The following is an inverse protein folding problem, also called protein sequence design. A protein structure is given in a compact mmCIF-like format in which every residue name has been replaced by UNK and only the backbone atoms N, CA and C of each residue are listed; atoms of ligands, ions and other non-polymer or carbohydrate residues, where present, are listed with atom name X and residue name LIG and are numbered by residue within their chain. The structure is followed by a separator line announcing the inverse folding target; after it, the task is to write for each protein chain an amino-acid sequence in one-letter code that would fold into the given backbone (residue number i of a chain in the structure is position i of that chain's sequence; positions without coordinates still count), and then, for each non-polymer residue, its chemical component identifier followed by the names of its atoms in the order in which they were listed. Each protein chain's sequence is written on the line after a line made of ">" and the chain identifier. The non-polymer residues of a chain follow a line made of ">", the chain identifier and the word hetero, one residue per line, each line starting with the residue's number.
data_IF_961949301870
#
_entry.id   IF_961949301870
#
_cell.length_a   1.000
_cell.length_b   1.000
_cell.length_c   1.000
_cell.angle_alpha   90.00
_cell.angle_beta   90.00
_cell.angle_gamma   90.00
#
_symmetry.space_group_name_H-M   'P 1'
#
loop_
_entity.id
_entity.type
_entity.pdbx_description
1 polymer ?
#
# COMPACT_ATOMS: atom_id res chain seq x y z
N UNK A 1 -13.57 9.43 1.14
CA UNK A 1 -14.54 8.81 1.61
C UNK A 1 -15.38 7.81 1.48
N UNK A 2 -16.24 7.48 2.51
CA UNK A 2 -15.86 5.96 2.44
C UNK A 2 -18.03 5.62 2.89
N UNK A 3 -18.60 4.30 2.88
CA UNK A 3 -19.64 4.09 3.01
C UNK A 3 -20.95 4.93 3.49
N UNK A 4 -20.44 5.71 4.23
CA UNK A 4 -21.94 6.66 5.11
C UNK A 4 -21.05 8.27 4.55
N UNK A 5 -21.47 8.93 3.76
CA UNK A 5 -20.63 10.21 3.70
C UNK A 5 -21.28 11.11 4.07
N UNK A 6 -20.99 12.16 5.29
CA UNK A 6 -22.19 13.05 5.82
C UNK A 6 -21.61 14.76 5.17
N UNK A 7 -22.01 15.29 4.97
CA UNK A 7 -21.50 16.53 3.84
C UNK A 7 -21.95 17.34 4.34
N UNK A 8 -21.56 18.05 5.18
CA UNK A 8 -22.25 19.55 5.89
C UNK A 8 -23.02 20.22 4.82
N UNK A 9 -24.07 20.98 5.68
CA UNK A 9 -25.30 21.44 4.88
C UNK A 9 -24.72 22.84 3.40
N UNK A 10 -23.78 23.41 3.98
CA UNK A 10 -23.09 24.19 3.05
C UNK A 10 -22.35 23.49 2.05
N UNK A 11 -21.97 22.44 1.44
CA UNK A 11 -21.06 21.96 0.92
C UNK A 11 -22.71 21.02 0.00
N UNK A 12 -23.60 20.55 0.41
CA UNK A 12 -24.48 19.84 -0.32
C UNK A 12 -24.85 20.78 -1.88
N UNK A 13 -24.21 19.58 -2.61
CA UNK A 13 -25.08 20.56 -4.40
C UNK A 13 -23.85 21.14 -4.58
N UNK A 14 -22.98 21.42 -4.36
CA UNK A 14 -21.65 22.82 -4.64
C UNK A 14 -20.71 21.96 -5.88
N UNK A 15 -20.65 19.97 -5.81
CA UNK A 15 -20.00 19.90 -7.04
C UNK A 15 -20.90 19.98 -8.41
N UNK A 16 -22.17 20.00 -7.97
CA UNK A 16 -23.17 19.80 -9.24
C UNK A 16 -22.97 18.38 -9.77
N UNK A 17 -22.37 17.39 -8.76
CA UNK A 17 -22.36 15.69 -9.62
C UNK A 17 -22.94 15.05 -8.04
N UNK A 18 -22.92 14.50 -7.53
CA UNK A 18 -23.30 13.67 -6.15
C UNK A 18 -22.47 13.81 -5.05
N UNK A 19 -22.89 13.45 -3.80
CA UNK A 19 -22.89 13.95 -2.72
C UNK A 19 -21.03 13.48 -1.98
N UNK A 20 -20.56 12.22 -2.91
CA UNK A 20 -19.57 11.92 -2.69
C UNK A 20 -18.25 12.70 -2.62
N UNK A 21 -18.94 13.71 -4.12
CA UNK A 21 -17.72 14.51 -4.62
C UNK A 21 -18.29 16.03 -4.04
N UNK A 22 -19.08 16.32 -3.28
CA UNK A 22 -19.68 17.15 -2.73
C UNK A 22 -18.68 17.04 -1.38
N UNK A 23 -18.72 15.76 -0.51
CA UNK A 23 -18.04 15.82 0.10
C UNK A 23 -15.65 15.72 0.06
N UNK A 24 -15.69 15.32 -0.81
CA UNK A 24 -14.29 15.28 -1.62
C UNK A 24 -14.09 17.06 -1.50
N UNK A 25 -14.90 17.81 -1.95
CA UNK A 25 -14.85 19.28 -1.84
C UNK A 25 -14.56 19.82 -0.80
N UNK A 26 -15.69 19.43 0.67
CA UNK A 26 -15.50 19.53 2.10
C UNK A 26 -13.92 19.15 2.54
N UNK A 27 -13.65 18.02 1.61
CA UNK A 27 -12.32 17.41 2.68
C UNK A 27 -11.46 18.30 2.01
N UNK A 28 -11.16 19.04 0.61
CA UNK A 28 -10.08 20.15 0.12
C UNK A 28 -9.85 20.98 1.24
N UNK A 29 -11.09 21.43 1.19
CA UNK A 29 -10.99 22.95 2.00
C UNK A 29 -10.80 22.67 3.62
N UNK A 30 -10.71 21.61 4.58
CA UNK A 30 -10.06 21.03 5.21
C UNK A 30 -8.87 20.46 5.17
N UNK A 31 -8.44 20.37 4.32
CA UNK A 31 -6.41 20.29 4.03
C UNK A 31 -6.40 21.80 3.76
N UNK A 32 -6.73 22.39 2.83
CA UNK A 32 -6.13 23.77 3.29
C UNK A 32 -6.46 24.50 4.26
N UNK A 33 -7.01 24.68 5.19
CA UNK A 33 -7.70 25.36 6.44
C UNK A 33 -6.17 24.66 7.56
N UNK A 34 -5.82 23.16 7.60
CA UNK A 34 -4.65 22.73 8.26
C UNK A 34 -3.22 23.30 7.58
N UNK A 35 -3.12 23.32 6.28
CA UNK A 35 -1.90 23.88 5.86
C UNK A 35 -1.85 25.57 6.11
N UNK A 36 -2.95 26.69 6.14
CA UNK A 36 -3.01 27.65 6.65
C UNK A 36 -2.36 27.65 7.89
N UNK A 37 -3.10 26.75 8.77
CA UNK A 37 -2.76 26.96 10.12
C UNK A 37 -1.70 26.48 10.53
N UNK A 38 -0.52 25.56 9.42
CA UNK A 38 0.82 25.28 10.08
C UNK A 38 1.56 26.87 9.21
N UNK A 39 1.03 27.36 8.77
CA UNK A 39 1.54 28.68 7.92
C UNK A 39 1.39 29.91 8.75
N UNK A 40 -0.02 29.54 8.98
CA UNK A 40 0.06 31.16 10.33
C UNK A 40 0.30 31.00 11.81
N UNK A 41 0.84 30.10 12.12
CA UNK A 41 1.71 29.64 13.45
C UNK A 41 2.97 29.72 12.93
N UNK A 42 3.81 29.96 11.83
CA UNK A 42 4.97 30.50 11.43
C UNK A 42 6.06 29.21 11.65
N UNK A 43 5.43 27.58 11.67
CA UNK A 43 5.97 26.40 11.81
C UNK A 43 6.39 25.56 10.62
N UNK A 44 6.17 26.19 9.71
CA UNK A 44 6.18 25.24 8.15
C UNK A 44 7.30 24.68 8.07
N UNK A 45 8.28 25.44 7.89
CA UNK A 45 9.71 24.89 7.96
C UNK A 45 10.29 23.89 8.71
N UNK A 46 9.49 23.67 10.15
CA UNK A 46 9.31 22.51 11.11
C UNK A 46 8.85 21.90 11.28
N UNK A 47 7.97 21.55 10.52
CA UNK A 47 6.77 20.62 9.91
C UNK A 47 6.81 19.97 8.34
N UNK A 48 6.77 18.47 8.59
CA UNK A 48 6.38 17.36 7.86
C UNK A 48 5.12 17.49 7.50
N UNK A 49 4.42 17.56 6.62
CA UNK A 49 3.21 17.28 6.36
C UNK A 49 2.62 16.36 5.32
N UNK A 50 2.32 15.16 5.35
CA UNK A 50 1.96 14.08 4.67
C UNK A 50 0.53 13.82 4.14
N UNK A 51 0.10 13.64 2.90
CA UNK A 51 -1.43 13.58 2.86
C UNK A 51 -1.01 11.97 1.79
N UNK A 52 -2.48 12.00 2.28
CA UNK A 52 -2.51 10.39 1.90
C UNK A 52 -3.82 9.83 1.94
N UNK A 53 -4.02 8.47 1.72
CA UNK A 53 -5.13 7.58 1.82
C UNK A 53 -4.61 6.16 1.94
N UNK A 54 -5.25 5.75 2.65
CA UNK A 54 -4.98 4.00 3.33
C UNK A 54 -5.13 3.11 2.28
N UNK A 55 -5.99 2.95 1.37
CA UNK A 55 -6.19 2.01 0.03
C UNK A 55 -6.89 2.89 -0.89
N UNK A 56 -6.73 2.00 -2.56
CA UNK A 56 -7.92 2.71 -3.46
C UNK A 56 -9.47 2.64 -2.82
N UNK A 57 -10.35 3.13 -4.41
CA UNK A 57 -11.10 3.21 -4.04
C UNK A 57 -12.00 2.16 -3.98
N UNK A 58 -13.35 2.29 -3.19
CA UNK A 58 -14.12 1.47 -2.86
C UNK A 58 -15.19 1.72 -3.10
N UNK A 59 -15.97 1.19 -4.88
CA UNK A 59 -16.73 0.96 -5.65
C UNK A 59 -18.23 0.77 -5.11
N UNK A 60 -18.61 0.01 -4.27
CA UNK A 60 -19.53 -0.84 -3.90
C UNK A 60 -20.69 0.08 -3.25
N UNK A 61 -19.99 0.89 -3.12
CA UNK A 61 -20.99 2.06 -2.25
C UNK A 61 -20.99 3.49 -3.39
N UNK A 62 -20.28 3.61 -3.91
CA UNK A 62 -20.09 4.86 -5.21
C UNK A 62 -19.64 4.86 -6.52
N UNK A 63 -20.57 3.84 -7.31
CA UNK A 63 -20.12 3.34 -8.74
C UNK A 63 -19.58 4.55 -9.56
N UNK A 64 -20.45 6.12 -8.90
CA UNK A 64 -19.74 7.01 -9.85
C UNK A 64 -18.86 8.28 -8.91
N UNK A 65 -18.48 7.68 -7.79
CA UNK A 65 -17.48 7.99 -6.79
C UNK A 65 -16.23 8.61 -6.83
N UNK A 66 -15.61 8.62 -8.93
CA UNK A 66 -14.44 9.38 -9.34
C UNK A 66 -13.47 7.83 -9.26
N UNK A 67 -14.24 7.06 -9.84
CA UNK A 67 -13.16 5.71 -10.21
C UNK A 67 -12.00 5.66 -10.90
N UNK A 68 -10.91 5.63 -10.43
CA UNK A 68 -9.54 5.63 -10.72
C UNK A 68 -9.04 4.36 -12.28
N UNK A 69 -8.30 4.54 -13.46
CA UNK A 69 -8.54 3.72 -14.32
C UNK A 69 -7.86 2.43 -14.13
N UNK A 70 -7.06 2.60 -13.42
CA UNK A 70 -6.39 0.80 -12.17
C UNK A 70 -7.41 0.09 -12.19
N UNK A 71 -6.86 -1.29 -12.55
CA UNK A 71 -7.71 -2.27 -12.11
C UNK A 71 -8.23 -2.32 -10.74
N UNK A 72 -9.26 -2.71 -10.29
CA UNK A 72 -10.14 -3.31 -9.11
C UNK A 72 -10.11 -2.45 -8.15
N UNK A 73 -10.18 -2.29 -6.87
CA UNK A 73 -10.94 -1.44 -5.83
C UNK A 73 -10.09 -2.20 -4.58
N UNK A 74 -10.25 -1.30 -3.76
CA UNK A 74 -10.21 -1.80 -1.80
C UNK A 74 -10.06 -3.37 -2.35
N UNK A 75 -9.51 -3.56 -1.14
CA UNK A 75 -9.49 -5.34 -0.56
C UNK A 75 -9.22 -6.49 -2.15
N UNK A 76 -8.20 -6.20 -3.04
CA UNK A 76 -7.92 -6.56 -3.92
C UNK A 76 -6.33 -6.37 -4.03
N UNK A 77 -5.88 -7.55 -4.89
CA UNK A 77 -4.07 -7.34 -4.99
C UNK A 77 -3.72 -6.27 -6.40
N UNK A 78 -4.80 -5.67 -7.44
CA UNK A 78 -4.60 -5.19 -8.14
C UNK A 78 -4.11 -3.16 -7.66
N UNK A 79 -3.91 -3.15 -9.00
CA UNK A 79 -3.62 -1.67 -8.38
C UNK A 79 -4.07 -0.69 -8.27
N UNK A 80 -5.57 -0.73 -9.27
CA UNK A 80 -6.62 0.09 -8.21
C UNK A 80 -6.85 -0.42 -6.71
N UNK A 81 -6.35 -1.02 -6.04
CA UNK A 81 -6.68 -1.55 -4.59
C UNK A 81 -5.37 -0.65 -3.83
N UNK A 82 -3.75 -0.92 -4.45
CA UNK A 82 -2.86 -0.37 -3.65
C UNK A 82 -2.16 1.14 -4.45
N UNK A 83 -2.76 1.40 -5.53
CA UNK A 83 -1.90 2.76 -6.20
C UNK A 83 -3.16 3.58 -4.94
N UNK A 84 -2.50 4.47 -4.66
CA UNK A 84 -3.23 5.96 -3.73
C UNK A 84 -2.43 7.13 -4.00
N UNK A 85 -3.34 8.44 -4.13
CA UNK A 85 -2.15 9.59 -4.25
C UNK A 85 -1.19 9.40 -2.75
N UNK A 86 -0.32 10.09 -2.79
CA UNK A 86 0.58 10.55 -1.84
C UNK A 86 1.19 11.96 -1.92
N UNK A 87 1.33 12.78 -1.29
CA UNK A 87 2.14 14.24 -0.90
C UNK A 87 2.56 14.04 0.07
N UNK A 88 3.61 15.09 -0.31
CA UNK A 88 4.37 15.76 1.28
C UNK A 88 5.11 17.05 0.97
N UNK A 89 4.56 18.00 1.99
CA UNK A 89 5.14 19.02 2.10
C UNK A 89 6.24 19.12 3.08
N UNK A 90 7.57 19.83 2.88
CA UNK A 90 8.33 20.22 3.91
C UNK A 90 9.36 21.40 3.36
N UNK A 91 9.20 22.65 3.34
CA UNK A 91 9.94 23.66 2.91
C UNK A 91 11.34 23.87 3.62
N UNK A 92 11.77 24.36 2.63
CA UNK A 92 13.28 24.28 2.83
C UNK A 92 14.02 23.07 2.25
N UNK A 93 13.40 21.94 2.97
CA UNK A 93 13.83 20.52 2.85
C UNK A 93 13.58 19.57 1.52
N UNK A 94 12.05 19.60 0.96
CA UNK A 94 11.92 18.80 -0.72
C UNK A 94 12.00 20.39 -1.49
N UNK A 95 11.74 19.75 -2.24
CA UNK A 95 11.95 20.80 -3.66
C UNK A 95 10.32 20.85 -4.19
N UNK A 96 9.73 21.73 -3.91
CA UNK A 96 8.27 22.24 -4.57
C UNK A 96 8.33 21.86 -6.27
N UNK A 97 7.16 21.44 -6.44
CA UNK A 97 6.94 20.94 -7.28
C UNK A 97 7.42 19.53 -7.81
N UNK A 98 8.07 18.96 -7.34
CA UNK A 98 8.51 17.80 -7.57
C UNK A 98 7.51 16.51 -7.85
N UNK A 99 7.91 15.39 -9.28
CA UNK A 99 6.78 14.46 -9.37
C UNK A 99 8.09 13.08 -9.28
N UNK A 100 7.48 12.24 -8.45
CA UNK A 100 7.86 10.70 -9.15
C UNK A 100 6.91 9.73 -9.42
N UNK A 101 7.64 8.73 -10.11
CA UNK A 101 7.03 7.15 -10.43
C UNK A 101 8.18 6.50 -9.39
N UNK A 102 8.96 6.74 -8.86
CA UNK A 102 9.36 5.40 -7.79
C UNK A 102 8.54 5.14 -6.89
N UNK A 103 9.34 3.60 -6.67
CA UNK A 103 8.09 3.10 -5.60
C UNK A 103 8.23 3.73 -4.09
N UNK A 104 7.43 3.98 -3.32
CA UNK A 104 7.30 4.48 -2.04
C UNK A 104 5.91 3.72 -1.58
N UNK A 105 5.96 3.33 -0.46
CA UNK A 105 5.00 2.04 0.42
C UNK A 105 4.75 3.18 1.50
N UNK A 106 3.83 2.74 2.01
CA UNK A 106 3.35 3.38 3.44
C UNK A 106 4.07 2.81 4.94
N UNK A 107 4.82 1.32 4.95
CA UNK A 107 5.96 1.28 5.13
C UNK A 107 6.98 1.83 5.47
N UNK A 108 7.23 2.69 4.18
CA UNK A 108 8.50 3.71 4.48
C UNK A 108 8.65 5.12 5.58
N UNK A 109 6.81 5.09 5.95
CA UNK A 109 6.66 6.24 6.30
C UNK A 109 7.51 6.49 7.99
N UNK A 110 7.22 5.18 8.38
CA UNK A 110 8.34 4.89 9.92
C UNK A 110 9.97 5.18 10.06
N UNK A 111 10.67 4.73 8.87
CA UNK A 111 11.91 4.79 9.44
C UNK A 111 12.17 5.98 8.62
N UNK A 112 11.48 6.79 7.63
CA UNK A 112 11.87 7.53 7.16
C UNK A 112 11.35 9.20 7.82
N UNK A 113 10.43 9.18 9.19
CA UNK A 113 10.19 10.15 9.83
C UNK A 113 10.99 10.34 11.24
N UNK A 114 11.48 8.86 11.63
CA UNK A 114 12.53 8.80 12.45
C UNK A 114 13.96 9.00 12.06
N UNK A 115 14.10 8.81 10.60
CA UNK A 115 15.33 9.43 9.96
C UNK A 115 15.22 11.12 10.05
N UNK A 116 14.29 11.39 9.36
CA UNK A 116 14.04 13.15 9.77
C UNK A 116 13.79 13.31 11.17
N UNK A 117 13.74 12.53 12.47
CA UNK A 117 13.75 12.80 13.65
C UNK A 117 15.45 12.79 14.49
N UNK A 118 16.43 12.90 13.26
CA UNK A 118 17.85 12.07 14.12
C UNK A 118 18.03 10.32 14.59
N UNK A 119 17.04 9.68 13.72
CA UNK A 119 17.83 8.46 14.02
C UNK A 119 17.52 7.61 12.74
N UNK A 120 18.48 8.16 11.54
CA UNK A 120 18.45 6.84 10.48
C UNK A 120 18.89 5.36 10.89
N UNK A 121 19.18 5.13 11.68
CA UNK A 121 19.57 4.19 12.01
C UNK A 121 18.49 3.31 12.63
N UNK A 122 17.18 3.04 12.82
CA UNK A 122 16.32 2.20 13.17
C UNK A 122 15.69 1.39 13.08
N UNK A 123 15.84 1.21 12.27
CA UNK A 123 15.90 -0.39 11.71
C UNK A 123 16.66 -1.35 11.81
N UNK A 124 18.36 -1.09 11.82
CA UNK A 124 19.08 -1.89 12.44
C UNK A 124 18.89 -1.80 14.45
N UNK A 125 18.74 -1.49 15.00
CA UNK A 125 18.50 -0.89 16.24
C UNK A 125 17.36 -2.12 16.46
N UNK A 126 16.32 -1.56 15.94
CA UNK A 126 15.59 -2.72 16.14
C UNK A 126 15.10 -4.08 15.90
N UNK A 127 16.73 -4.48 15.21
CA UNK A 127 16.89 -6.10 14.75
C UNK A 127 17.73 -6.46 16.11
N UNK A 128 18.30 -5.71 16.73
CA UNK A 128 18.99 -5.93 17.66
C UNK A 128 18.52 -5.77 19.34
N UNK A 129 17.63 -4.99 19.27
CA UNK A 129 16.83 -4.59 20.58
C UNK A 129 17.14 -2.77 20.76
N UNK A 130 15.57 -2.15 20.84
CA UNK A 130 15.79 -0.80 20.92
C UNK A 130 14.91 -0.49 22.17
N UNK A 131 15.52 0.47 22.97
CA UNK A 131 14.99 0.79 24.48
C UNK A 131 14.10 2.23 24.53
N UNK A 132 12.66 2.36 24.55
CA UNK A 132 12.46 3.22 24.56
C UNK A 132 11.02 3.33 25.19
N UNK A 133 10.78 4.39 26.18
CA UNK A 133 9.67 4.57 27.28
C UNK A 133 9.70 3.11 27.95
N UNK A 134 11.00 2.79 28.97
CA UNK A 134 11.25 1.61 29.26
C UNK A 134 10.69 -0.06 29.22
N UNK A 135 10.67 0.04 27.78
CA UNK A 135 10.24 -1.45 27.24
C UNK A 135 11.24 -1.53 26.11
N UNK A 136 11.67 -2.71 25.98
CA UNK A 136 12.79 -3.29 25.16
C UNK A 136 11.69 -3.35 23.51
N UNK A 137 12.29 -2.97 22.17
CA UNK A 137 11.30 -3.98 21.27
C UNK A 137 12.62 -4.52 20.27
N UNK A 138 12.61 -5.20 19.72
CA UNK A 138 12.54 -6.53 18.85
C UNK A 138 12.14 -6.61 17.92
N UNK A 139 12.27 -5.99 16.31
CA UNK A 139 11.04 -5.85 15.40
C UNK A 139 11.92 -5.95 13.82
N UNK A 140 11.47 -6.24 13.20
CA UNK A 140 12.56 -6.47 12.01
C UNK A 140 10.84 -5.22 10.93
N UNK A 141 11.39 -4.49 10.75
CA UNK A 141 11.10 -3.04 9.70
C UNK A 141 10.94 -3.46 7.84
N UNK A 142 10.02 -3.83 7.73
CA UNK A 142 9.98 -3.93 6.39
C UNK A 142 9.89 -2.83 5.21
N UNK A 143 10.01 -1.30 5.79
CA UNK A 143 9.77 0.31 5.38
C UNK A 143 11.78 0.54 4.86
N UNK A 144 11.74 1.09 3.94
CA UNK A 144 12.79 1.66 3.95
C UNK A 144 13.14 3.39 4.90
N UNK A 145 14.07 3.58 4.82
CA UNK A 145 14.47 5.24 4.85
C UNK A 145 14.77 5.79 3.24
N UNK A 146 13.56 6.71 3.18
CA UNK A 146 13.04 7.80 1.76
C UNK A 146 13.74 8.93 2.53
N UNK A 147 14.15 9.04 3.32
CA UNK A 147 14.94 10.84 3.37
C UNK A 147 15.86 11.09 2.77
N UNK A 148 16.85 10.44 2.09
CA UNK A 148 17.79 10.56 1.35
C UNK A 148 16.77 10.99 -0.17
N UNK A 149 15.94 10.04 -0.56
CA UNK A 149 15.17 10.35 -1.67
C UNK A 149 14.09 11.94 -2.24
N UNK A 150 13.76 11.68 -0.60
CA UNK A 150 12.89 12.94 -0.99
C UNK A 150 13.19 14.50 -0.81
N UNK A 151 14.86 14.15 -0.07
CA UNK A 151 15.47 15.73 -0.08
C UNK A 151 16.54 15.84 -1.22
N UNK A 152 16.45 14.67 -1.99
CA UNK A 152 17.18 14.80 -3.42
C UNK A 152 18.52 14.44 -3.22
N UNK A 153 19.17 13.82 -2.21
CA UNK A 153 20.41 13.42 -2.18
C UNK A 153 20.76 12.22 -2.74
N UNK A 154 19.38 11.57 -3.17
CA UNK A 154 19.61 10.75 -3.72
C UNK A 154 18.47 10.69 -4.76
N UNK A 155 18.88 10.04 -6.11
CA UNK A 155 18.06 10.50 -7.70
C UNK A 155 17.07 9.07 -7.51
N UNK A 156 16.88 8.34 -6.86
CA UNK A 156 15.97 6.62 -7.08
C UNK A 156 15.58 6.23 -5.20
N UNK A 157 14.46 5.93 -5.84
CA UNK A 157 13.63 5.39 -4.02
C UNK A 157 14.62 4.25 -3.81
N UNK A 158 14.89 4.16 -2.44
CA UNK A 158 15.51 3.22 -1.52
C UNK A 158 14.84 1.36 -1.32
N UNK A 159 13.21 1.68 -2.07
CA UNK A 159 12.73 0.55 -2.45
C UNK A 159 12.43 0.33 -3.78
N UNK A 160 12.83 -0.96 -4.29
CA UNK A 160 12.58 -1.75 -5.76
C UNK A 160 11.60 -2.75 -6.00
N UNK A 161 11.15 -3.40 -4.73
CA UNK A 161 10.49 -4.33 -4.74
C UNK A 161 9.09 -4.08 -3.41
N UNK A 162 7.88 -4.49 -3.62
CA UNK A 162 6.81 -4.46 -3.28
C UNK A 162 6.06 -5.66 -2.80
N UNK A 163 5.96 -6.58 -2.39
CA UNK A 163 5.10 -7.23 -1.52
C UNK A 163 3.79 -7.28 -1.04
N UNK A 164 2.68 -7.52 -2.10
CA UNK A 164 1.46 -7.86 -1.59
C UNK A 164 0.76 -8.80 -0.72
N UNK A 165 0.14 -8.44 0.11
CA UNK A 165 -0.24 -9.63 1.54
C UNK A 165 -2.12 -8.79 1.15
N UNK A 166 -2.57 -10.24 1.39
CA UNK A 166 -4.22 -10.00 1.63
C UNK A 166 -4.63 -9.98 3.32
N UNK A 167 -5.72 -9.87 3.52
CA UNK A 167 -6.13 -9.69 5.04
C UNK A 167 -5.85 -10.81 5.39
N UNK A 168 -5.75 -12.05 5.27
CA UNK A 168 -5.57 -13.20 5.34
C UNK A 168 -3.95 -13.64 5.56
N UNK A 169 -3.21 -12.85 5.63
CA UNK A 169 -1.58 -13.18 5.72
C UNK A 169 -1.02 -13.43 4.14
N UNK A 170 -1.93 -13.95 3.45
CA UNK A 170 -1.25 -14.52 2.21
C UNK A 170 -0.38 -13.70 1.47
N UNK A 171 0.73 -14.19 1.21
CA UNK A 171 1.65 -12.98 0.04
C UNK A 171 0.76 -13.48 -1.36
N UNK A 172 0.27 -12.60 -1.80
CA UNK A 172 -0.44 -12.84 -3.38
C UNK A 172 -0.20 -12.56 -4.14
N UNK A 173 1.28 -11.40 -4.11
CA UNK A 173 1.72 -10.33 -5.20
C UNK A 173 3.02 -9.93 -4.89
N UNK A 174 4.29 -10.28 -6.10
CA UNK A 174 5.49 -9.15 -6.07
C UNK A 174 5.54 -8.09 -7.01
N UNK A 175 6.05 -7.13 -6.59
CA UNK A 175 6.45 -6.34 -7.77
C UNK A 175 8.18 -5.87 -7.73
N UNK A 176 8.33 -5.88 -8.75
CA UNK A 176 9.91 -5.35 -8.41
C UNK A 176 10.07 -4.73 -9.97
N UNK A 177 10.80 -3.28 -9.70
CA UNK A 177 10.77 -2.49 -10.24
C UNK A 177 9.21 -1.97 -11.14
N UNK A 178 9.03 -2.26 -12.55
CA UNK A 178 7.66 -2.85 -12.94
C UNK A 178 7.12 -3.50 -13.51
N UNK A 179 7.69 -4.61 -13.26
CA UNK A 179 7.02 -6.17 -13.13
C UNK A 179 6.53 -6.17 -12.02
N UNK A 180 5.37 -6.82 -12.26
CA UNK A 180 4.58 -7.65 -11.18
C UNK A 180 4.04 -8.96 -11.23
N UNK A 181 4.18 -9.83 -10.66
CA UNK A 181 3.77 -11.36 -10.79
C UNK A 181 2.94 -11.38 -9.56
N UNK A 182 1.74 -12.15 -10.09
CA UNK A 182 0.27 -12.43 -9.37
C UNK A 182 0.35 -13.93 -8.71
N UNK A 183 0.42 -14.24 -7.71
CA UNK A 183 0.80 -15.88 -7.85
C UNK A 183 -1.11 -16.00 -7.36
N UNK A 184 -1.64 -15.47 -6.87
CA UNK A 184 -3.08 -15.52 -5.77
C UNK A 184 -3.58 -13.71 -6.32
N UNK A 185 -4.92 -14.34 -6.97
CA UNK A 185 -6.07 -13.14 -6.96
C UNK A 185 -7.54 -13.04 -6.27
N UNK A 186 -7.97 -11.84 -6.04
CA UNK A 186 -9.19 -12.15 -5.94
C UNK A 186 -9.51 -11.54 -7.36
N UNK A 187 -10.86 -13.12 -7.85
CA UNK A 187 -11.40 -13.05 -8.98
C UNK A 187 -12.69 -12.48 -8.92
N UNK A 188 -13.52 -11.71 -7.95
CA UNK A 188 -14.70 -10.97 -7.57
C UNK A 188 -14.67 -9.40 -8.66
N UNK A 189 -15.51 -9.22 -9.89
CA UNK A 189 -14.94 -7.91 -9.83
C UNK A 189 -15.50 -6.62 -9.38
N UNK A 190 -16.30 -7.10 -8.10
CA UNK A 190 -16.13 -5.92 -7.30
C UNK A 190 -17.18 -6.43 -6.12
N UNK A 191 -18.47 -5.28 -5.63
CA UNK A 191 -19.41 -5.56 -4.60
C UNK A 191 -18.92 -6.24 -3.14
N UNK A 192 -19.80 -6.28 -2.22
CA UNK A 192 -19.54 -6.88 -1.17
C UNK A 192 -18.60 -8.30 -1.13
N UNK A 193 -18.90 -8.97 -2.22
CA UNK A 193 -18.15 -10.14 -2.63
C UNK A 193 -16.96 -10.36 -2.65
N UNK A 194 -15.67 -9.09 -2.81
CA UNK A 194 -14.83 -9.19 -2.57
C UNK A 194 -14.17 -9.03 -1.16
N UNK A 195 -15.35 -9.26 -0.45
CA UNK A 195 -14.63 -9.65 1.14
C UNK A 195 -15.42 -10.40 1.51
N UNK A 196 -16.15 -11.74 0.80
CA UNK A 196 -16.59 -13.02 0.89
C UNK A 196 -16.10 -14.07 0.43
N UNK A 197 -15.62 -13.59 -1.14
CA UNK A 197 -14.89 -14.56 -1.39
C UNK A 197 -13.59 -14.61 -1.50
N UNK A 198 -13.04 -15.90 -1.78
CA UNK A 198 -11.44 -16.04 -0.99
C UNK A 198 -10.56 -15.45 -2.34
N UNK A 199 -9.35 -15.31 -2.43
CA UNK A 199 -8.30 -15.27 -3.25
C UNK A 199 -8.00 -16.49 -3.53
N UNK A 200 -7.70 -16.64 -5.17
CA UNK A 200 -7.47 -17.71 -5.84
C UNK A 200 -6.21 -18.06 -6.22
N UNK A 201 -5.96 -18.95 -5.65
CA UNK A 201 -4.40 -19.49 -6.07
C UNK A 201 -3.80 -19.95 -7.77
N UNK A 202 -2.89 -19.38 -8.70
CA UNK A 202 -3.10 -19.70 -9.29
C UNK A 202 -1.70 -20.77 -9.99
N UNK A 203 -1.90 -21.68 -10.92
CA UNK A 203 -0.69 -22.63 -11.04
C UNK A 203 0.58 -22.25 -12.06
N UNK A 204 -0.25 -21.17 -12.66
CA UNK A 204 0.97 -20.77 -13.31
C UNK A 204 0.29 -18.70 -12.66
N UNK A 205 1.36 -18.21 -12.27
CA UNK A 205 1.54 -16.91 -12.07
C UNK A 205 0.87 -15.69 -13.24
N UNK A 206 0.36 -15.18 -12.93
CA UNK A 206 0.54 -13.89 -13.54
C UNK A 206 1.59 -12.52 -13.97
N UNK A 207 1.74 -12.25 -15.23
CA UNK A 207 3.03 -11.29 -14.96
C UNK A 207 2.41 -9.76 -16.08
N UNK A 208 2.46 -8.85 -14.97
CA UNK A 208 2.67 -7.70 -15.93
C UNK A 208 3.65 -6.95 -15.57
N UNK A 209 4.14 -5.85 -17.06
CA UNK A 209 4.85 -4.91 -17.14
C UNK A 209 3.69 -3.24 -16.62
N UNK A 210 4.01 -2.96 -15.34
CA UNK A 210 3.51 -1.91 -15.14
C UNK A 210 3.47 -0.72 -15.81
N UNK A 211 4.84 -0.43 -16.33
CA UNK A 211 4.82 0.80 -17.12
C UNK A 211 4.57 0.91 -18.65
N UNK A 212 3.96 -0.46 -19.48
CA UNK A 212 3.24 -0.51 -20.41
C UNK A 212 1.70 -1.10 -20.15
N UNK A 213 1.55 -1.81 -19.23
CA UNK A 213 0.30 -1.95 -18.82
C UNK A 213 0.10 -1.23 -17.37
N UNK A 214 -0.10 -0.17 -17.04
CA UNK A 214 -0.12 0.26 -15.61
C UNK A 214 -1.86 0.19 -15.47
N UNK A 215 -2.57 -0.72 -15.86
CA UNK A 215 -4.06 -1.46 -15.75
C UNK A 215 -3.86 -2.40 -15.30
N UNK A 216 -3.23 -3.34 -15.74
CA UNK A 216 -3.26 -4.58 -15.57
C UNK A 216 -4.38 -5.68 -16.62
N UNK A 217 -4.58 -5.00 -17.87
CA UNK A 217 -5.55 -5.61 -18.85
C UNK A 217 -4.22 -6.74 -19.56
N UNK A 218 -3.34 -7.13 -19.93
CA UNK A 218 -2.72 -7.74 -20.97
C UNK A 218 -3.64 -9.09 -20.39
N UNK A 219 -3.80 -9.99 -19.40
CA UNK A 219 -4.72 -11.04 -18.88
C UNK A 219 -5.78 -11.04 -19.83
N UNK A 220 -6.84 -10.08 -20.21
CA UNK A 220 -8.17 -9.89 -20.01
C UNK A 220 -7.67 -9.29 -21.99
N UNK A 221 -7.21 -8.73 -21.89
CA UNK A 221 -7.72 -7.97 -23.65
C UNK A 221 -6.22 -8.56 -24.80
N UNK A 222 -5.72 -9.38 -24.38
CA UNK A 222 -4.39 -9.68 -25.27
C UNK A 222 -4.92 -11.10 -25.53
N UNK A 223 -5.16 -11.65 -26.98
CA UNK A 223 -4.79 -13.04 -26.93
C UNK A 223 -3.94 -14.11 -26.74
N UNK A 224 -2.57 -13.13 -26.57
CA UNK A 224 -1.30 -13.75 -26.80
C UNK A 224 -0.56 -13.08 -25.40
N UNK A 225 -1.31 -13.17 -24.50
CA UNK A 225 -1.18 -12.86 -22.84
C UNK A 225 0.17 -14.14 -22.64
N UNK A 226 -0.45 -15.45 -22.88
CA UNK A 226 0.61 -16.74 -22.29
C UNK A 226 1.57 -16.55 -23.25
N UNK A 227 1.80 -16.45 -24.51
CA UNK A 227 2.95 -17.12 -25.27
C UNK A 227 3.82 -15.91 -24.92
N UNK A 228 3.31 -14.13 -24.45
CA UNK A 228 4.26 -13.45 -24.03
C UNK A 228 4.85 -14.05 -22.94
N UNK A 229 3.86 -14.16 -21.51
CA UNK A 229 4.09 -14.43 -20.70
C UNK A 229 5.34 -15.75 -20.50
N UNK A 230 5.08 -16.41 -21.11
CA UNK A 230 5.70 -18.13 -21.11
C UNK A 230 6.93 -17.36 -21.86
N UNK A 231 7.26 -16.66 -23.44
CA UNK A 231 8.47 -16.26 -23.10
C UNK A 231 9.41 -14.97 -22.22
N UNK A 232 9.11 -14.91 -21.06
CA UNK A 232 9.41 -14.51 -20.09
C UNK A 232 9.55 -15.22 -18.85
N UNK A 233 9.38 -16.04 -18.85
CA UNK A 233 8.92 -17.01 -17.78
C UNK A 233 10.59 -16.72 -16.96
N UNK A 234 11.56 -16.62 -17.53
CA UNK A 234 12.73 -16.15 -16.48
C UNK A 234 12.56 -15.34 -15.52
N UNK A 235 11.35 -14.27 -15.92
CA UNK A 235 11.41 -13.30 -14.24
C UNK A 235 10.49 -14.02 -13.11
N UNK A 236 10.27 -15.21 -13.50
CA UNK A 236 9.45 -16.03 -12.13
C UNK A 236 10.99 -16.33 -11.32
N UNK A 237 12.33 -16.56 -11.55
CA UNK A 237 13.31 -16.89 -11.25
C UNK A 237 13.60 -15.99 -9.87
N UNK A 238 14.39 -14.35 -10.11
CA UNK A 238 14.22 -13.47 -9.36
C UNK A 238 12.95 -13.66 -8.64
N UNK A 239 11.65 -13.20 -9.23
CA UNK A 239 10.61 -13.07 -8.15
C UNK A 239 10.60 -13.73 -7.13
N UNK A 240 10.63 -15.86 -7.27
CA UNK A 240 10.91 -16.85 -6.52
C UNK A 240 12.20 -16.09 -5.34
N UNK A 241 13.40 -15.90 -5.59
CA UNK A 241 13.86 -15.93 -4.86
C UNK A 241 13.71 -14.41 -4.13
N UNK A 242 13.57 -13.08 -4.67
CA UNK A 242 13.03 -12.32 -3.47
C UNK A 242 11.94 -12.53 -2.51
N UNK A 243 10.99 -13.41 -2.58
CA UNK A 243 10.19 -14.20 -1.95
C UNK A 243 10.43 -14.99 -1.09
N UNK A 244 11.73 -16.01 -1.21
CA UNK A 244 12.47 -16.71 -0.52
C UNK A 244 12.67 -15.78 0.41
N UNK A 245 13.91 -14.50 -0.11
CA UNK A 245 14.27 -13.96 1.18
C UNK A 245 13.56 -13.35 2.33
N UNK A 246 12.20 -12.51 1.74
CA UNK A 246 11.18 -12.39 1.97
C UNK A 246 10.69 -13.13 3.30
N UNK A 247 10.23 -14.64 3.19
CA UNK A 247 9.59 -15.00 4.06
C UNK A 247 10.57 -15.81 4.64
N UNK A 248 11.78 -15.89 4.21
CA UNK A 248 12.91 -16.23 5.27
C UNK A 248 12.87 -15.69 6.78
N UNK A 249 12.94 -13.60 6.42
CA UNK A 249 13.00 -13.14 7.60
C UNK A 249 11.38 -13.58 9.14
N UNK A 250 10.54 -14.23 8.39
CA UNK A 250 9.66 -14.66 9.74
C UNK A 250 10.04 -15.96 10.32
N UNK A 251 11.42 -16.69 9.85
CA UNK A 251 11.65 -17.39 11.06
C UNK A 251 11.99 -16.85 12.28
N UNK A 252 13.07 -15.36 12.01
CA UNK A 252 13.32 -15.39 12.98
C UNK A 252 11.92 -13.71 13.59
N UNK A 253 11.19 -13.26 12.82
CA UNK A 253 10.18 -12.73 13.20
C UNK A 253 8.95 -12.78 12.16
N UNK A 254 8.12 -13.78 13.15
CA UNK A 254 7.19 -14.58 12.68
C UNK A 254 5.61 -13.10 12.52
N UNK A 255 4.95 -13.55 11.59
CA UNK A 255 4.22 -12.54 11.53
C UNK A 255 3.26 -12.74 12.40
N UNK A 256 2.74 -11.11 12.62
CA UNK A 256 1.85 -10.93 13.81
C UNK A 256 0.54 -10.95 13.16
N UNK A 257 0.03 -10.36 12.51
CA UNK A 257 -1.02 -10.25 11.80
C UNK A 257 -1.53 -11.77 11.55
N UNK A 258 -2.88 -11.73 12.45
CA UNK A 258 -3.69 -13.29 11.93
C UNK A 258 -4.42 -13.03 10.69
N UNK A 259 -4.92 -13.94 9.59
CA UNK A 259 -6.32 -14.29 9.15
C UNK A 259 -6.97 -13.76 9.46
N UNK A 260 -7.80 -12.84 8.72
CA UNK A 260 -9.23 -12.57 9.02
C UNK A 260 -10.22 -13.10 8.46
N UNK A 261 -10.22 -14.40 7.48
CA UNK A 261 -10.94 -15.46 7.21
C UNK A 261 -11.15 -16.59 8.40
N UNK A 262 -12.81 -16.70 8.72
CA UNK A 262 -13.07 -17.81 8.95
C UNK A 262 -12.95 -18.99 8.66
N UNK A 263 -11.61 -20.24 9.41
CA UNK A 263 -11.97 -21.58 8.76
C UNK A 263 -11.64 -22.22 9.86
N UNK A 264 -12.47 -23.88 9.57
CA UNK A 264 -12.50 -24.82 10.69
C UNK A 264 -11.05 -25.02 11.17
N UNK A 265 -10.05 -25.10 10.56
CA UNK A 265 -9.16 -25.46 10.91
C UNK A 265 -8.20 -24.38 11.64
N UNK A 266 -8.43 -23.20 12.16
CA UNK A 266 -7.89 -22.50 12.51
C UNK A 266 -8.78 -22.35 13.80
N UNK A 267 -9.80 -22.83 14.11
CA UNK A 267 -10.72 -23.33 15.42
C UNK A 267 -10.22 -24.42 15.95
N UNK A 268 -10.02 -25.66 15.00
CA UNK A 268 -9.06 -26.82 15.64
C UNK A 268 -7.45 -26.38 16.27
N UNK A 269 -6.79 -25.64 15.37
CA UNK A 269 -5.83 -25.07 16.20
C UNK A 269 -5.50 -24.07 17.30
N UNK A 270 -7.06 -24.05 17.44
CA UNK A 270 -6.71 -22.83 18.87
C UNK A 270 -7.42 -23.91 19.93
N UNK A 271 -8.04 -24.43 19.53
CA UNK A 271 -8.39 -25.90 20.76
C UNK A 271 -7.42 -26.59 20.83
N UNK A 272 -6.43 -26.86 20.18
CA UNK A 272 -5.35 -28.07 20.21
C UNK A 272 -3.95 -27.54 21.07
N UNK A 273 -4.22 -25.94 20.63
CA UNK A 273 -3.15 -24.95 21.95
C UNK A 273 -3.40 -24.66 23.27
N UNK A 274 -4.88 -24.12 23.01
CA UNK A 274 -5.48 -24.77 24.93
C UNK A 274 -5.53 -25.47 25.52
N UNK A 275 -5.30 -27.07 24.61
CA UNK A 275 -4.97 -28.06 25.50
C UNK A 275 -3.70 -28.41 25.40
N UNK A 276 -2.43 -27.36 25.29
CA UNK A 276 -1.23 -28.27 25.46
C UNK A 276 -0.46 -26.93 26.33
N UNK A 277 -1.02 -26.30 27.70
CA UNK A 277 -0.83 -25.40 28.14
C UNK A 277 -0.71 -25.66 29.20
#
# INVERSE_FOLDING_TARGET
>A
MHLYTHVRPEYRGHSGLNEYIDGMLEHDDDVGTLLKAVDDLGIADNTIVVYGTDNGVHMNSWPDGGMTPFRSEKNTNWEGAYRVPAMIRWPGHIKPGTVTNEIFAALDWFPTLLAAAGEPEIKNKLLTGYASGGNSFTVHLDGYNQLPFLTGQQEKSARKEFFYINDDAQLVAIRYQNWKVVFCEQKTPGTLDIWAEPFVCRRLPKLFNLRTDPYERADITSNTYYDWTMQRAFLFVPAQAFVQQFIATFKDFPPRQKPSSFSVDQVMQQLQSAHGG
#
